data_IF_914605049105
#
_entry.id   IF_914605049105
#
_cell.length_a   1.000
_cell.length_b   1.000
_cell.length_c   1.000
_cell.angle_alpha   90.00
_cell.angle_beta   90.00
_cell.angle_gamma   90.00
#
_symmetry.space_group_name_H-M   'P 1'
#
loop_
_entity.id
_entity.type
_entity.pdbx_description
1 polymer ?
#
# COMPACT_ATOMS: atom_id res chain seq x y z
N UNK A 1 -15.54 11.29 -21.52
CA UNK A 1 -16.94 11.92 -20.84
C UNK A 1 -17.08 11.63 -19.42
N UNK A 2 -16.67 12.31 -18.08
CA UNK A 2 -16.63 12.19 -17.22
C UNK A 2 -18.05 11.93 -16.51
N UNK A 3 -18.09 10.96 -15.71
CA UNK A 3 -19.43 10.64 -15.48
C UNK A 3 -19.84 11.50 -14.13
N UNK A 4 -19.75 12.66 -13.73
CA UNK A 4 -19.65 13.67 -13.13
C UNK A 4 -20.76 14.64 -13.85
N UNK A 5 -20.66 15.12 -15.07
CA UNK A 5 -20.49 16.20 -15.99
C UNK A 5 -22.37 16.08 -16.02
N UNK A 6 -22.93 14.59 -15.62
CA UNK A 6 -24.19 14.30 -16.16
C UNK A 6 -24.84 14.50 -15.07
N UNK A 7 -24.55 14.88 -13.68
CA UNK A 7 -25.23 14.79 -12.76
C UNK A 7 -25.52 15.80 -12.46
N UNK A 8 -27.18 16.22 -12.74
CA UNK A 8 -27.91 17.75 -12.53
C UNK A 8 -27.30 18.03 -10.82
N UNK A 9 -27.29 19.00 -10.61
CA UNK A 9 -27.67 20.01 -9.17
C UNK A 9 -28.12 19.75 -8.62
N UNK A 10 -28.62 19.22 -7.37
CA UNK A 10 -30.21 18.44 -6.47
C UNK A 10 -29.95 18.71 -5.17
N UNK A 11 -30.79 19.36 -4.78
CA UNK A 11 -30.79 19.44 -3.52
C UNK A 11 -30.92 18.63 -2.47
N UNK A 12 -31.10 17.36 -2.83
CA UNK A 12 -31.29 15.58 -2.52
C UNK A 12 -31.24 14.84 -3.15
N UNK A 13 -29.98 14.08 -2.71
CA UNK A 13 -29.45 12.76 -3.43
C UNK A 13 -30.20 12.01 -2.86
N UNK A 14 -30.97 10.74 -3.53
CA UNK A 14 -31.31 9.49 -2.58
C UNK A 14 -30.07 8.33 -3.32
N UNK A 15 -29.64 7.48 -2.20
CA UNK A 15 -28.24 6.45 -2.67
C UNK A 15 -29.53 4.93 -1.81
N UNK A 16 -29.87 4.49 -3.47
CA UNK A 16 -30.21 2.70 -3.08
C UNK A 16 -29.22 2.11 -2.43
N UNK A 17 -28.26 1.95 -2.82
CA UNK A 17 -26.90 1.09 -1.99
C UNK A 17 -25.97 2.06 -1.44
N UNK A 18 -26.57 2.72 -0.66
CA UNK A 18 -25.37 3.62 0.16
C UNK A 18 -24.55 2.82 1.21
N UNK A 19 -24.69 1.54 1.46
CA UNK A 19 -24.04 0.66 2.23
C UNK A 19 -22.61 0.62 1.17
N UNK A 20 -23.23 0.50 -0.29
CA UNK A 20 -21.15 0.51 -0.67
C UNK A 20 -20.96 1.71 -0.97
N UNK A 21 -20.99 2.89 -0.67
CA UNK A 21 -20.58 4.35 -0.32
C UNK A 21 -19.25 3.81 0.10
N UNK A 22 -19.15 3.18 1.37
CA UNK A 22 -17.96 3.42 2.31
C UNK A 22 -16.87 2.91 1.43
N UNK A 23 -17.08 1.74 0.53
CA UNK A 23 -15.79 0.90 -0.29
C UNK A 23 -15.86 1.51 -1.27
N UNK A 24 -16.71 2.18 -1.72
CA UNK A 24 -16.29 3.18 -2.99
C UNK A 24 -15.91 4.50 -2.64
N UNK A 25 -15.83 4.61 -1.63
CA UNK A 25 -15.49 6.16 -0.84
C UNK A 25 -14.05 5.58 -1.05
N UNK A 26 -13.44 4.84 0.07
CA UNK A 26 -12.12 3.78 0.32
C UNK A 26 -11.36 3.30 -1.06
N UNK A 27 -12.08 3.10 -2.13
CA UNK A 27 -11.50 3.26 -3.80
C UNK A 27 -11.27 4.38 -3.70
N UNK A 28 -11.69 5.36 -3.98
CA UNK A 28 -11.78 6.87 -4.81
C UNK A 28 -10.37 7.75 -4.25
N UNK A 29 -10.85 7.65 -2.14
CA UNK A 29 -10.28 8.49 -1.98
C UNK A 29 -9.24 7.77 -0.82
N UNK A 30 -9.13 6.36 -0.72
CA UNK A 30 -7.96 5.57 -0.35
C UNK A 30 -6.77 5.67 -1.07
N UNK A 31 -5.65 5.30 0.29
CA UNK A 31 -4.07 5.35 -0.74
C UNK A 31 -4.15 3.90 -0.83
N UNK A 32 -3.41 3.76 -2.15
CA UNK A 32 -3.30 2.36 -2.15
C UNK A 32 -1.51 2.12 -2.41
N UNK A 33 -1.39 1.19 -1.44
CA UNK A 33 -0.04 0.95 -1.51
C UNK A 33 0.18 -0.61 -2.05
N UNK A 34 1.48 -0.14 -3.10
CA UNK A 34 1.82 -1.87 -3.72
C UNK A 34 3.23 -2.42 -3.31
N UNK A 35 3.62 -3.37 -3.15
CA UNK A 35 4.88 -3.52 -3.07
C UNK A 35 5.83 -3.72 -3.90
N UNK A 36 5.25 -3.21 -5.37
CA UNK A 36 5.84 -2.66 -6.33
C UNK A 36 6.31 -1.14 -5.96
N UNK A 37 5.53 -0.48 -5.32
CA UNK A 37 6.46 0.97 -4.55
C UNK A 37 7.39 0.85 -3.29
N UNK A 38 6.72 -0.49 -2.82
CA UNK A 38 7.85 -0.45 -1.52
C UNK A 38 9.24 -0.59 -2.55
N UNK A 39 9.39 -1.53 -2.98
CA UNK A 39 10.73 -2.20 -4.16
C UNK A 39 11.31 -1.35 -4.69
N UNK A 40 10.24 -0.45 -5.05
CA UNK A 40 10.88 1.27 -6.01
C UNK A 40 11.98 1.82 -5.50
N UNK A 41 11.06 1.98 -3.89
CA UNK A 41 11.68 2.92 -2.68
C UNK A 41 12.80 2.71 -2.21
N UNK A 42 13.08 1.31 -1.95
CA UNK A 42 13.87 0.45 -1.82
C UNK A 42 15.53 0.66 -2.60
N UNK A 43 15.36 0.58 -3.92
CA UNK A 43 16.03 0.77 -5.04
C UNK A 43 16.56 2.29 -4.76
N UNK A 44 15.68 3.42 -4.45
CA UNK A 44 16.07 4.58 -4.61
C UNK A 44 16.99 5.18 -3.34
N UNK A 45 16.29 4.49 -2.88
CA UNK A 45 17.24 4.64 -1.37
C UNK A 45 18.67 4.09 -1.65
N UNK A 46 18.93 2.71 -1.98
CA UNK A 46 20.31 2.60 -2.63
C UNK A 46 21.34 3.42 -3.88
N UNK A 47 20.15 4.13 -4.42
CA UNK A 47 21.02 4.84 -5.78
C UNK A 47 21.29 6.31 -4.92
N UNK A 48 20.57 6.56 -4.23
CA UNK A 48 21.00 8.16 -3.17
C UNK A 48 21.79 7.73 -2.20
N UNK A 49 22.16 6.49 -1.83
CA UNK A 49 23.13 5.81 -1.26
C UNK A 49 24.52 6.18 -1.64
N UNK A 50 24.56 5.42 -3.11
CA UNK A 50 25.47 5.16 -4.02
C UNK A 50 25.96 6.20 -4.42
N UNK A 51 25.35 7.50 -4.68
CA UNK A 51 25.02 8.93 -5.04
C UNK A 51 25.80 9.70 -4.57
N UNK A 52 25.13 10.11 -3.11
CA UNK A 52 25.26 11.53 -2.25
C UNK A 52 25.51 11.08 -1.11
N UNK A 53 25.74 9.91 -0.08
CA UNK A 53 26.43 9.35 0.63
C UNK A 53 27.01 8.29 1.27
N UNK A 54 28.04 8.52 1.05
CA UNK A 54 29.06 7.76 0.71
C UNK A 54 29.57 7.08 2.20
N UNK A 55 28.94 7.42 3.42
CA UNK A 55 29.69 7.27 4.97
C UNK A 55 28.55 6.54 5.70
N UNK A 56 26.96 6.12 5.15
CA UNK A 56 26.26 5.39 5.94
C UNK A 56 25.99 4.32 5.57
N UNK A 57 26.66 3.18 6.12
CA UNK A 57 26.33 1.71 5.27
C UNK A 57 25.16 1.60 6.35
N UNK A 58 24.25 1.89 7.18
CA UNK A 58 23.35 1.76 8.08
C UNK A 58 22.25 2.24 6.52
N UNK A 59 21.93 3.10 5.92
CA UNK A 59 21.23 3.01 4.95
C UNK A 59 21.14 1.81 3.80
N UNK A 60 22.01 1.60 3.43
CA UNK A 60 22.27 0.16 2.42
C UNK A 60 20.89 -0.78 3.17
N UNK A 61 21.90 -1.21 4.42
CA UNK A 61 21.20 -2.32 5.37
C UNK A 61 19.18 -2.01 5.47
N UNK A 62 19.18 -0.46 6.02
CA UNK A 62 18.23 -0.08 5.53
C UNK A 62 16.94 -0.08 4.38
N UNK A 63 17.40 -0.25 3.20
CA UNK A 63 17.12 -0.51 1.83
C UNK A 63 16.98 -1.86 1.69
N UNK A 64 18.09 -2.88 2.04
CA UNK A 64 17.91 -4.22 1.84
C UNK A 64 17.04 -4.80 2.88
N UNK A 65 16.19 -4.60 3.77
CA UNK A 65 15.46 -4.54 4.69
C UNK A 65 14.20 -4.72 4.03
N UNK A 66 13.80 -3.54 3.83
CA UNK A 66 12.67 -3.01 3.45
C UNK A 66 12.35 -3.77 2.47
N UNK A 67 13.32 -3.81 1.39
CA UNK A 67 13.54 -4.68 -0.08
C UNK A 67 12.80 -6.63 0.76
N UNK A 68 13.52 -6.94 1.34
CA UNK A 68 13.33 -8.16 2.06
C UNK A 68 11.78 -8.08 2.63
N UNK A 69 11.59 -7.36 3.43
CA UNK A 69 10.36 -7.50 4.21
C UNK A 69 9.06 -6.96 3.57
N UNK A 70 9.13 -5.99 1.99
CA UNK A 70 8.34 -5.98 1.19
C UNK A 70 8.24 -7.80 0.24
N UNK A 71 8.75 -8.16 0.09
CA UNK A 71 8.72 -9.63 -0.39
C UNK A 71 7.82 -10.77 0.40
N UNK A 72 8.59 -10.72 2.11
CA UNK A 72 7.97 -11.96 2.69
C UNK A 72 6.46 -11.17 3.14
N UNK A 73 6.23 -9.72 3.11
CA UNK A 73 5.05 -9.48 3.42
C UNK A 73 4.00 -9.56 2.04
N UNK A 74 4.42 -9.82 0.66
CA UNK A 74 3.66 -10.26 -0.13
C UNK A 74 3.77 -11.66 -0.58
N UNK A 75 4.62 -12.52 -0.37
CA UNK A 75 4.00 -14.08 0.28
C UNK A 75 2.94 -14.16 0.91
N UNK A 76 2.95 -13.70 2.31
CA UNK A 76 1.93 -13.55 3.14
C UNK A 76 0.54 -12.88 2.43
N UNK A 77 0.65 -12.58 1.62
CA UNK A 77 -0.73 -11.98 1.09
C UNK A 77 -1.64 -13.11 0.24
N UNK A 78 -0.79 -14.35 -0.47
CA UNK A 78 -0.91 -15.68 -0.70
C UNK A 78 -1.04 -15.26 -2.43
N UNK A 79 -2.33 -15.07 -2.90
CA UNK A 79 -2.29 -15.03 -4.45
C UNK A 79 -1.81 -13.51 -5.09
N UNK A 80 -1.17 -13.96 -6.15
CA UNK A 80 -1.31 -12.46 -6.83
C UNK A 80 -1.81 -11.87 -7.27
N UNK A 81 -1.99 -10.46 -7.28
CA UNK A 81 -3.24 -9.30 -6.90
C UNK A 81 -4.14 -9.62 -5.95
N UNK A 82 -3.59 -9.66 -5.07
CA UNK A 82 -4.38 -9.69 -3.45
C UNK A 82 -4.67 -7.92 -3.42
N UNK A 83 -6.13 -7.63 -3.08
CA UNK A 83 -6.35 -6.33 -3.09
C UNK A 83 -6.99 -6.12 -2.12
N UNK A 84 -6.91 -5.54 -1.26
CA UNK A 84 -8.31 -5.51 0.27
C UNK A 84 -7.61 -4.13 1.23
N UNK A 85 -8.30 -4.23 2.75
CA UNK A 85 -7.94 -3.33 3.34
C UNK A 85 -6.44 -3.69 3.96
N UNK A 86 -5.53 -2.39 3.33
CA UNK A 86 -4.53 -3.11 4.93
C UNK A 86 -4.63 -2.61 6.38
N UNK A 87 -5.72 -2.24 6.89
CA UNK A 87 -5.54 -2.22 8.20
C UNK A 87 -6.39 -3.59 8.79
N UNK A 88 -7.36 -4.12 8.28
CA UNK A 88 -7.15 -5.47 8.28
C UNK A 88 -6.46 -6.72 7.88
N UNK A 89 -5.88 -6.38 7.13
CA UNK A 89 -4.11 -7.29 6.99
C UNK A 89 -3.42 -7.11 8.39
N UNK A 90 -3.45 -6.18 8.45
CA UNK A 90 -2.60 -5.33 9.81
C UNK A 90 -2.76 -5.94 10.81
N UNK A 91 -4.42 -6.20 11.28
CA UNK A 91 -4.72 -6.64 12.24
C UNK A 91 -5.07 -8.28 12.65
N UNK A 92 -4.47 -9.09 11.35
CA UNK A 92 -4.64 -10.46 11.26
C UNK A 92 -3.34 -10.61 12.06
N UNK A 93 -3.28 -11.74 12.86
CA UNK A 93 -2.31 -11.81 13.99
C UNK A 93 -1.09 -12.86 13.81
N UNK A 94 -1.61 -13.41 12.13
CA UNK A 94 -0.31 -13.76 11.48
C UNK A 94 0.17 -13.38 10.91
N UNK A 95 -0.08 -12.11 10.04
CA UNK A 95 0.49 -11.18 9.29
C UNK A 95 1.48 -10.42 10.25
N UNK A 96 0.69 -10.04 11.50
CA UNK A 96 1.61 -9.29 12.33
C UNK A 96 2.66 -10.20 12.98
N UNK A 97 2.46 -11.56 13.14
CA UNK A 97 3.93 -12.26 13.82
C UNK A 97 4.99 -12.72 12.45
N UNK A 98 4.20 -12.30 11.16
CA UNK A 98 5.21 -12.54 9.96
C UNK A 98 5.79 -11.81 9.93
N UNK A 99 5.81 -10.13 10.61
CA UNK A 99 6.33 -8.86 10.27
C UNK A 99 7.15 -8.76 11.75
N UNK A 100 6.69 -9.17 12.63
CA UNK A 100 7.73 -8.70 13.67
C UNK A 100 8.88 -10.37 13.89
N UNK A 101 8.46 -11.62 13.06
CA UNK A 101 9.54 -12.34 13.29
C UNK A 101 10.02 -13.08 11.93
N UNK A 102 9.95 -11.90 11.34
CA UNK A 102 11.11 -11.79 10.06
C UNK A 102 12.80 -10.60 10.86
N UNK A 103 13.82 -11.86 11.25
CA UNK A 103 14.95 -11.44 11.74
C UNK A 103 15.98 -11.22 11.06
#
# INVERSE_FOLDING_TARGET
MDLGELIPEADVMIFDEAHQLPDIASQYFGQSLSSRQLLDLAKDITIAYRTELKDTQQLQKCADRLAQSAQDFRLQLGEPGYRGNLRELLANPQIQRAFFTAR
#
